data_IF_695784057135
#
_entry.id   IF_695784057135
#
_cell.length_a   1.000
_cell.length_b   1.000
_cell.length_c   1.000
_cell.angle_alpha   90.00
_cell.angle_beta   90.00
_cell.angle_gamma   90.00
#
_symmetry.space_group_name_H-M   'P 1'
#
loop_
_entity.id
_entity.type
_entity.pdbx_description
1 polymer ?
#
# COMPACT_ATOMS: atom_id res chain seq x y z
N UNK A 1 7.28 -14.33 -3.75
CA UNK A 1 8.66 -15.02 -3.01
C UNK A 1 9.21 -14.92 -1.65
N UNK A 2 9.12 -15.99 -1.05
CA UNK A 2 9.99 -15.86 0.55
C UNK A 2 11.22 -15.63 0.55
N UNK A 3 11.85 -14.69 0.72
CA UNK A 3 13.17 -14.47 1.02
C UNK A 3 13.15 -14.16 2.61
N UNK A 4 14.41 -13.59 3.55
CA UNK A 4 14.85 -13.27 4.72
C UNK A 4 13.81 -11.89 5.35
N UNK A 5 14.14 -10.94 4.13
CA UNK A 5 13.08 -9.63 4.56
C UNK A 5 11.54 -9.88 5.00
N UNK A 6 10.82 -10.65 3.58
CA UNK A 6 9.57 -11.38 3.11
C UNK A 6 9.40 -11.74 4.80
N UNK A 7 9.85 -12.49 5.08
CA UNK A 7 9.67 -13.63 6.51
C UNK A 7 9.71 -13.24 7.42
N UNK A 8 10.76 -12.41 8.02
CA UNK A 8 11.09 -11.10 9.40
C UNK A 8 9.74 -10.36 9.26
N UNK A 9 9.48 -9.91 8.53
CA UNK A 9 7.86 -8.83 7.88
C UNK A 9 6.71 -9.29 8.33
N UNK A 10 6.67 -10.82 8.06
CA UNK A 10 5.42 -11.53 8.32
C UNK A 10 5.45 -12.22 9.40
N UNK A 11 6.81 -12.71 10.02
CA UNK A 11 6.52 -13.23 11.59
C UNK A 11 6.29 -11.98 12.01
N UNK A 12 6.92 -11.01 12.27
CA UNK A 12 6.92 -10.01 13.22
C UNK A 12 4.92 -9.22 13.02
N UNK A 13 4.62 -8.85 11.26
CA UNK A 13 3.23 -9.15 11.37
C UNK A 13 2.16 -9.33 12.08
N UNK A 14 2.59 -10.73 11.75
CA UNK A 14 1.84 -11.64 12.36
C UNK A 14 1.56 -11.80 13.82
N UNK A 15 2.77 -11.87 14.65
CA UNK A 15 2.54 -11.83 15.75
C UNK A 15 1.72 -10.14 16.64
N UNK A 16 2.18 -9.36 15.83
CA UNK A 16 1.45 -7.76 16.33
C UNK A 16 0.23 -7.63 16.00
N UNK A 17 -0.28 -9.09 14.58
CA UNK A 17 -1.96 -8.70 14.85
C UNK A 17 -2.71 -9.50 15.35
N UNK A 18 -2.24 -10.60 16.16
CA UNK A 18 -2.59 -11.11 17.25
C UNK A 18 -2.83 -10.06 18.26
N UNK A 19 -2.19 -9.58 18.68
CA UNK A 19 -2.01 -8.49 20.08
C UNK A 19 -3.14 -7.38 19.67
N UNK A 20 -2.47 -6.95 18.24
CA UNK A 20 -3.91 -5.84 17.52
C UNK A 20 -5.14 -6.11 17.60
N UNK A 21 -5.60 -7.33 17.08
CA UNK A 21 -6.93 -7.74 17.46
C UNK A 21 -7.71 -8.26 18.41
N UNK A 22 -7.17 -8.49 19.97
CA UNK A 22 -7.40 -8.15 20.86
C UNK A 22 -8.00 -6.44 21.36
N UNK A 23 -6.60 -6.01 21.10
CA UNK A 23 -6.75 -4.55 21.61
C UNK A 23 -8.00 -3.94 20.99
N UNK A 24 -7.99 -3.98 19.39
CA UNK A 24 -9.17 -3.40 18.47
C UNK A 24 -10.66 -3.70 18.78
N UNK A 25 -10.59 -5.24 19.22
CA UNK A 25 -11.97 -5.37 19.80
C UNK A 25 -12.27 -4.85 21.05
N UNK A 26 -10.80 -4.55 21.86
CA UNK A 26 -11.58 -3.78 23.10
C UNK A 26 -11.69 -2.24 23.02
N UNK A 27 -10.74 -2.05 22.00
CA UNK A 27 -11.01 -0.20 21.90
C UNK A 27 -12.75 0.24 20.94
N UNK A 28 -13.14 -0.63 20.07
CA UNK A 28 -13.94 -0.24 19.31
C UNK A 28 -15.04 -0.65 20.30
N UNK A 29 -15.39 -1.65 21.08
CA UNK A 29 -16.77 -2.04 22.38
C UNK A 29 -16.58 -0.76 23.20
N UNK A 30 -15.73 -0.78 23.81
CA UNK A 30 -14.95 0.68 24.58
C UNK A 30 -15.70 1.91 24.46
N UNK A 31 -15.54 2.41 23.28
CA UNK A 31 -16.06 3.28 22.39
C UNK A 31 -17.43 3.39 21.53
N UNK A 32 -17.87 1.97 21.88
CA UNK A 32 -19.66 1.82 21.45
C UNK A 32 -19.42 2.39 19.89
N UNK A 33 -18.30 1.90 19.05
CA UNK A 33 -18.40 2.02 17.76
C UNK A 33 -19.93 1.31 16.71
N UNK A 34 -20.05 1.96 15.86
CA UNK A 34 -20.77 1.07 15.38
C UNK A 34 -20.10 0.32 14.48
N UNK A 35 -20.56 -0.80 13.72
CA UNK A 35 -20.30 -1.41 12.36
C UNK A 35 -18.45 -2.40 12.47
N UNK A 36 -18.51 -2.76 13.89
CA UNK A 36 -17.31 -3.13 14.36
C UNK A 36 -16.95 -4.81 13.47
N UNK A 37 -18.00 -5.51 12.74
CA UNK A 37 -17.53 -6.60 11.86
C UNK A 37 -16.94 -6.28 10.51
N UNK A 38 -17.47 -4.62 9.95
CA UNK A 38 -16.95 -3.87 8.32
C UNK A 38 -15.57 -3.85 9.13
N UNK A 39 -15.34 -3.45 10.18
CA UNK A 39 -14.14 -2.17 10.70
C UNK A 39 -13.38 -3.79 10.72
N UNK A 40 -13.13 -4.92 11.34
CA UNK A 40 -12.72 -5.75 11.49
C UNK A 40 -12.02 -6.54 10.13
N UNK A 41 -13.24 -6.42 9.91
CA UNK A 41 -13.26 -7.43 8.29
C UNK A 41 -12.01 -6.73 7.15
N UNK A 42 -12.55 -5.46 7.08
CA UNK A 42 -11.43 -4.25 5.76
C UNK A 42 -10.55 -4.06 6.74
N UNK A 43 -9.77 -4.32 7.89
CA UNK A 43 -8.58 -4.24 9.00
C UNK A 43 -7.86 -5.67 7.93
N UNK A 44 -8.42 -6.81 8.80
CA UNK A 44 -8.11 -8.24 8.11
C UNK A 44 -7.46 -8.52 6.24
N UNK A 45 -8.11 -7.27 5.85
CA UNK A 45 -8.41 -7.38 4.33
C UNK A 45 -7.09 -6.59 3.79
N UNK A 46 -6.55 -5.49 4.39
CA UNK A 46 -5.72 -4.60 4.66
C UNK A 46 -4.38 -5.11 5.19
N UNK A 47 -4.36 -5.96 6.29
CA UNK A 47 -2.91 -6.71 6.57
C UNK A 47 -2.81 -7.96 5.16
N UNK A 48 -3.73 -8.85 4.72
CA UNK A 48 -3.65 -9.36 3.81
C UNK A 48 -2.70 -8.95 2.77
N UNK A 49 -3.25 -7.58 2.29
CA UNK A 49 -3.12 -6.94 1.41
C UNK A 49 -1.21 -6.58 1.14
N UNK A 50 -1.26 -6.30 2.59
CA UNK A 50 0.49 -5.74 2.89
C UNK A 50 1.08 -6.92 3.17
N UNK A 51 0.25 -8.32 3.50
CA UNK A 51 1.63 -9.55 3.47
C UNK A 51 1.75 -9.57 1.80
N UNK A 52 0.22 -9.70 0.86
CA UNK A 52 1.13 -9.75 -0.51
C UNK A 52 1.94 -9.05 -0.79
N UNK A 53 1.91 -7.59 -0.63
CA UNK A 53 3.16 -6.82 -1.25
C UNK A 53 4.47 -7.40 -0.62
N UNK A 54 4.34 -7.88 0.81
CA UNK A 54 5.87 -8.26 1.50
C UNK A 54 6.36 -9.60 0.54
N UNK A 55 5.38 -10.14 -0.26
CA UNK A 55 5.80 -11.71 -0.76
C UNK A 55 5.72 -11.36 -2.21
N UNK A 56 5.39 -10.21 -2.41
CA UNK A 56 5.50 -10.27 -4.21
C UNK A 56 6.94 -10.63 -4.64
N UNK A 57 6.90 -11.17 -6.00
CA UNK A 57 8.35 -11.77 -6.60
C UNK A 57 8.42 -10.91 -8.06
N UNK A 58 7.48 -9.83 -8.43
CA UNK A 58 7.70 -9.11 -9.51
C UNK A 58 6.82 -7.40 -9.48
N UNK A 59 7.11 -6.44 -9.68
CA UNK A 59 6.59 -5.64 -9.99
C UNK A 59 5.26 -5.14 -9.98
N UNK A 60 4.51 -6.06 -10.61
CA UNK A 60 2.93 -6.37 -11.00
C UNK A 60 2.03 -6.78 -10.04
N UNK A 61 2.80 -7.88 -9.42
CA UNK A 61 1.99 -8.37 -8.29
C UNK A 61 2.18 -7.58 -7.03
N UNK A 62 2.90 -6.52 -6.72
CA UNK A 62 3.52 -5.62 -5.76
C UNK A 62 2.05 -4.48 -5.61
N UNK A 63 2.16 -4.17 -6.93
CA UNK A 63 1.17 -2.81 -7.89
C UNK A 63 0.13 -3.26 -7.31
N UNK A 64 -0.55 -4.92 -7.35
CA UNK A 64 -1.82 -5.13 -7.31
C UNK A 64 -2.51 -5.03 -5.86
N UNK A 65 -1.40 -5.97 -4.76
CA UNK A 65 -1.15 -5.72 -4.09
C UNK A 65 -1.49 -4.44 -3.01
N UNK A 66 -0.83 -3.24 -3.39
CA UNK A 66 -0.95 -2.23 -3.16
C UNK A 66 -1.99 -1.46 -3.27
N UNK A 67 -2.78 -1.83 -4.00
CA UNK A 67 -4.03 -1.45 -4.86
C UNK A 67 -4.91 -2.15 -4.09
N UNK A 68 -4.93 -3.58 -3.81
CA UNK A 68 -5.84 -3.93 -2.45
C UNK A 68 -5.90 -3.22 -0.89
N UNK A 69 -4.85 -2.95 -0.88
CA UNK A 69 -4.74 -2.06 0.59
C UNK A 69 -5.34 -0.73 0.35
N UNK A 70 -5.12 -0.19 -0.68
CA UNK A 70 -5.66 0.71 -1.09
C UNK A 70 -7.40 0.89 -0.81
N UNK A 71 -7.98 0.32 -1.44
CA UNK A 71 -9.13 0.14 -1.36
C UNK A 71 -9.91 -0.59 -0.39
N UNK A 72 -9.18 -1.52 0.44
CA UNK A 72 -9.30 -2.10 1.89
C UNK A 72 -9.49 -1.00 2.65
N UNK A 73 -8.40 0.20 2.57
CA UNK A 73 -8.45 1.11 3.91
C UNK A 73 -9.67 1.93 3.81
N UNK A 74 -9.77 2.41 2.46
CA UNK A 74 -10.77 3.36 2.33
C UNK A 74 -12.14 3.19 2.89
N UNK A 75 -13.04 2.10 3.59
CA UNK A 75 -14.09 1.75 4.50
C UNK A 75 -13.36 2.33 5.64
N UNK A 76 -12.29 2.05 6.14
CA UNK A 76 -11.69 2.17 7.27
C UNK A 76 -11.44 3.70 7.87
N UNK A 77 -11.12 4.35 6.59
CA UNK A 77 -11.21 5.93 6.87
C UNK A 77 -12.47 6.62 6.66
N UNK A 78 -13.35 5.66 5.85
CA UNK A 78 -14.68 6.31 5.80
C UNK A 78 -15.78 5.57 7.03
N UNK A 79 -15.06 4.86 8.15
CA UNK A 79 -15.64 4.45 9.37
C UNK A 79 -16.96 4.96 9.67
N UNK A 80 -16.71 6.53 10.59
CA UNK A 80 -18.08 7.09 10.53
C UNK A 80 -18.85 7.67 9.16
N UNK A 81 -19.04 7.01 8.88
CA UNK A 81 -20.17 7.88 7.48
C UNK A 81 -20.49 9.29 7.59
N UNK A 82 -19.66 10.38 8.46
CA UNK A 82 -20.08 11.51 8.54
C UNK A 82 -19.19 12.37 6.96
N UNK A 83 -19.70 13.65 7.26
CA UNK A 83 -19.40 14.25 5.96
C UNK A 83 -18.02 14.46 5.79
N UNK A 84 -17.19 14.45 6.89
CA UNK A 84 -15.66 14.52 7.37
C UNK A 84 -15.09 13.53 6.91
N UNK A 85 -15.34 12.42 7.55
CA UNK A 85 -14.96 10.89 7.05
C UNK A 85 -14.90 10.72 5.63
N UNK A 86 -16.25 10.98 4.95
CA UNK A 86 -16.35 11.15 3.53
C UNK A 86 -15.33 11.36 3.11
N UNK A 87 -15.09 12.78 3.37
CA UNK A 87 -13.94 14.11 2.70
C UNK A 87 -12.76 13.29 2.86
N UNK A 88 -12.18 12.90 4.22
CA UNK A 88 -10.92 12.67 4.19
C UNK A 88 -10.73 11.17 3.38
N UNK A 89 -11.54 10.14 3.58
CA UNK A 89 -11.52 9.35 2.90
C UNK A 89 -11.21 9.05 1.07
N UNK A 90 -12.47 10.42 0.30
CA UNK A 90 -12.47 10.74 -0.67
C UNK A 90 -10.47 11.36 -1.14
N UNK A 91 -10.42 11.91 -0.28
CA UNK A 91 -8.91 12.66 -0.32
C UNK A 91 -7.78 11.64 -0.38
N UNK A 92 -7.99 10.74 0.55
CA UNK A 92 -7.40 9.46 0.92
C UNK A 92 -7.33 8.38 -0.71
N UNK A 93 -8.51 8.15 -1.04
CA UNK A 93 -8.71 7.26 -2.18
C UNK A 93 -8.01 8.02 -3.64
N UNK A 94 -8.30 9.07 -3.56
CA UNK A 94 -8.01 9.89 -5.28
C UNK A 94 -6.55 10.16 -5.17
N UNK A 95 -5.75 10.61 -4.04
CA UNK A 95 -4.71 10.68 -3.88
C UNK A 95 -3.89 9.33 -4.77
N UNK A 96 -4.02 8.40 -3.49
CA UNK A 96 -3.58 7.27 -3.89
C UNK A 96 -3.48 6.74 -4.67
N UNK A 97 -5.02 6.56 -5.47
CA UNK A 97 -5.11 5.94 -6.80
C UNK A 97 -4.43 6.43 -8.19
N UNK A 98 -4.72 8.10 -7.90
CA UNK A 98 -3.99 8.45 -9.17
C UNK A 98 -2.27 8.83 -9.30
N UNK A 99 -1.93 8.87 -7.95
CA UNK A 99 -0.42 8.22 -8.26
C UNK A 99 0.11 7.00 -8.51
N UNK A 100 -0.83 5.90 -8.25
CA UNK A 100 -0.10 4.95 -8.25
C UNK A 100 -0.86 4.60 -10.04
N UNK A 101 -1.69 5.13 -10.50
CA UNK A 101 -2.54 4.78 -11.77
C UNK A 101 -1.24 5.87 -12.60
N UNK A 102 -1.12 7.07 -12.76
CA UNK A 102 -0.46 8.02 -12.86
C UNK A 102 1.26 8.50 -13.19
N UNK A 103 1.89 7.49 -12.30
CA UNK A 103 3.32 7.23 -11.99
C UNK A 103 3.53 5.59 -11.88
N UNK A 104 3.11 5.04 -10.98
CA UNK A 104 3.69 3.36 -10.89
C UNK A 104 2.99 2.80 -12.59
N UNK A 105 1.71 2.95 -12.75
CA UNK A 105 1.61 2.02 -13.91
C UNK A 105 2.13 2.23 -15.07
N UNK A 106 2.37 3.68 -15.24
CA UNK A 106 3.20 4.06 -16.96
C UNK A 106 4.52 4.07 -16.68
N UNK A 107 4.88 3.89 -15.75
CA UNK A 107 6.81 3.50 -15.54
C UNK A 107 6.65 1.94 -15.41
N UNK A 108 5.67 1.17 -14.78
CA UNK A 108 6.13 -0.43 -15.33
C UNK A 108 5.66 -0.79 -16.72
N UNK A 109 5.06 -0.33 -17.20
CA UNK A 109 4.53 -0.25 -18.57
C UNK A 109 5.76 -0.29 -19.41
N UNK A 110 6.52 1.12 -19.18
CA UNK A 110 7.87 1.19 -19.54
C UNK A 110 9.11 0.08 -19.34
N UNK A 111 9.08 -0.12 -18.06
CA UNK A 111 9.83 -1.30 -17.71
C UNK A 111 9.66 -2.31 -18.39
N UNK A 112 8.72 -2.92 -18.27
CA UNK A 112 8.13 -4.10 -19.23
C UNK A 112 8.34 -4.24 -20.69
N UNK A 113 8.13 -2.94 -21.51
CA UNK A 113 8.77 -2.88 -23.06
C UNK A 113 9.86 -2.91 -23.44
N UNK A 114 10.77 -2.24 -22.27
CA UNK A 114 12.13 -2.10 -22.37
C UNK A 114 12.95 -3.61 -21.97
N UNK A 115 12.56 -4.43 -20.56
CA UNK A 115 12.71 -5.84 -20.25
C UNK A 115 12.24 -6.87 -20.43
N UNK A 116 11.23 -6.76 -21.02
CA UNK A 116 10.66 -7.66 -21.15
C UNK A 116 9.69 -9.02 -20.14
N UNK A 117 9.81 -8.30 -18.84
CA UNK A 117 9.22 -8.85 -17.69
C UNK A 117 9.26 -7.86 -16.85
N UNK A 118 8.55 -8.12 -15.52
CA UNK A 118 8.62 -7.44 -13.95
C UNK A 118 9.64 -7.67 -13.12
N UNK A 119 10.26 -8.77 -13.14
CA UNK A 119 10.74 -9.59 -12.26
C UNK A 119 11.58 -9.20 -11.32
N UNK A 120 11.99 -8.99 -10.14
CA UNK A 120 12.95 -8.43 -9.41
C UNK A 120 14.21 -9.48 -9.06
N UNK A 121 15.12 -8.70 -9.89
CA UNK A 121 16.68 -9.39 -10.10
C UNK A 121 16.91 -9.54 -8.86
N UNK A 122 16.91 -10.50 -7.72
CA UNK A 122 17.41 -11.09 -6.25
C UNK A 122 18.77 -11.48 -6.82
N UNK A 123 19.83 -11.71 -7.29
CA UNK A 123 20.78 -12.21 -7.85
C UNK A 123 21.63 -11.41 -8.69
N UNK A 124 21.24 -9.91 -9.00
CA UNK A 124 21.76 -9.32 -10.28
C UNK A 124 22.21 -7.85 -9.46
N UNK A 125 23.13 -7.36 -9.76
CA UNK A 125 23.48 -5.56 -8.66
C UNK A 125 22.93 -5.06 -10.29
N UNK A 126 22.18 -5.49 -11.33
CA UNK A 126 21.73 -4.74 -12.00
C UNK A 126 20.30 -3.96 -11.67
N UNK A 127 19.31 -5.20 -11.07
CA UNK A 127 18.21 -4.39 -10.86
C UNK A 127 17.30 -4.99 -11.89
N UNK A 128 15.89 -4.32 -11.84
CA UNK A 128 14.96 -4.22 -12.87
C UNK A 128 15.54 -4.37 -14.34
N UNK A 129 15.57 -2.97 -14.28
CA UNK A 129 16.38 -2.46 -15.80
C UNK A 129 18.07 -3.29 -16.38
N UNK A 130 17.67 -3.63 -16.72
CA UNK A 130 18.89 -4.52 -17.65
C UNK A 130 20.01 -3.11 -18.47
N UNK A 131 21.40 -3.49 -18.44
CA UNK A 131 22.06 -2.57 -19.08
C UNK A 131 22.15 -2.00 -20.16
N UNK A 132 20.90 -1.64 -21.09
CA UNK A 132 20.40 -1.21 -22.04
C UNK A 132 19.52 0.10 -21.89
N UNK A 133 19.23 0.47 -20.72
CA UNK A 133 18.52 1.77 -20.10
C UNK A 133 19.35 2.91 -20.14
N UNK A 134 19.37 4.08 -20.15
CA UNK A 134 20.15 5.21 -20.58
C UNK A 134 19.73 5.67 -18.64
N UNK A 135 21.14 5.96 -17.97
CA UNK A 135 20.91 6.45 -16.47
C UNK A 135 19.56 7.33 -15.88
N UNK A 136 19.80 8.37 -16.85
CA UNK A 136 18.64 8.97 -16.25
C UNK A 136 17.14 8.46 -17.03
N UNK A 137 16.90 7.52 -17.76
CA UNK A 137 15.65 6.90 -17.77
C UNK A 137 15.46 6.29 -16.51
N UNK A 138 16.53 5.05 -16.20
CA UNK A 138 16.03 4.51 -14.91
C UNK A 138 16.01 5.25 -13.37
N UNK A 139 16.77 6.29 -13.51
CA UNK A 139 16.39 7.64 -12.80
C UNK A 139 15.12 8.04 -12.58
N UNK A 140 14.65 8.41 -14.25
CA UNK A 140 13.30 9.00 -14.01
C UNK A 140 12.16 7.90 -13.67
N UNK A 141 12.60 6.85 -13.77
CA UNK A 141 11.85 5.27 -13.75
C UNK A 141 11.30 5.24 -12.21
N UNK A 142 12.31 5.06 -11.31
CA UNK A 142 12.37 5.07 -9.90
C UNK A 142 12.19 5.88 -9.09
N UNK A 143 12.26 7.35 -9.55
CA UNK A 143 11.75 8.41 -8.84
C UNK A 143 10.19 8.42 -9.10
N UNK A 144 9.02 8.15 -10.56
CA UNK A 144 7.91 7.55 -10.93
C UNK A 144 7.34 6.48 -9.75
N UNK A 145 8.33 5.38 -9.76
CA UNK A 145 7.62 4.47 -8.62
C UNK A 145 7.68 4.80 -7.05
N UNK A 146 9.00 5.79 -6.69
CA UNK A 146 8.95 6.59 -5.28
C UNK A 146 7.81 7.03 -5.30
N UNK A 147 7.47 8.35 -6.02
CA UNK A 147 6.21 9.13 -5.69
C UNK A 147 5.31 8.42 -6.31
N UNK A 148 5.16 7.46 -7.02
CA UNK A 148 3.82 6.89 -7.51
C UNK A 148 3.06 6.00 -5.67
N UNK A 149 3.91 5.47 -5.04
CA UNK A 149 3.89 4.30 -3.89
C UNK A 149 3.82 5.90 -2.67
N UNK A 150 2.48 6.51 -2.92
CA UNK A 150 2.43 8.06 -2.38
C UNK A 150 1.72 7.42 -0.73
N UNK A 151 2.00 6.02 -0.68
CA UNK A 151 1.26 5.85 0.80
C UNK A 151 1.87 5.78 2.18
N UNK A 152 3.64 6.62 1.72
CA UNK A 152 4.60 7.07 2.31
C UNK A 152 4.43 8.06 3.40
N UNK A 153 3.46 8.64 2.74
CA UNK A 153 3.37 10.05 2.78
C UNK A 153 4.50 11.56 2.06
N UNK A 154 5.13 10.78 1.08
CA UNK A 154 5.96 11.71 0.29
C UNK A 154 5.63 12.73 -0.30
N UNK A 155 5.95 13.58 -0.15
CA UNK A 155 5.68 15.41 -0.95
C UNK A 155 5.72 15.19 -2.33
N UNK A 156 4.90 15.55 -3.08
CA UNK A 156 4.13 16.60 -2.95
C UNK A 156 2.52 15.62 -2.51
N UNK A 157 2.54 14.52 -2.70
CA UNK A 157 1.45 13.62 -2.17
C UNK A 157 0.94 13.63 -0.94
N UNK A 158 1.23 14.16 0.14
CA UNK A 158 1.23 13.61 1.57
C UNK A 158 0.06 14.52 1.91
N UNK A 159 -1.09 15.07 1.40
CA UNK A 159 -2.04 15.79 2.07
C UNK A 159 -3.37 15.48 1.99
N UNK A 160 -3.15 13.79 1.99
CA UNK A 160 -4.23 12.60 2.47
C UNK A 160 -4.16 12.45 3.91
N UNK A 161 -2.85 12.53 4.41
CA UNK A 161 -2.51 12.10 5.58
C UNK A 161 -3.28 12.56 6.60
N UNK A 162 -3.69 13.73 7.19
CA UNK A 162 -4.29 14.60 7.73
C UNK A 162 -5.39 14.42 7.88
N UNK A 163 -6.06 14.47 6.82
CA UNK A 163 -6.90 13.47 6.47
C UNK A 163 -7.76 12.24 6.90
N UNK A 164 -6.82 11.57 6.60
CA UNK A 164 -7.16 10.68 7.25
C UNK A 164 -7.27 9.75 8.57
N UNK A 165 -6.92 10.90 9.62
CA UNK A 165 -6.48 10.64 11.01
C UNK A 165 -8.27 10.81 11.62
N UNK A 166 -9.06 11.08 10.30
CA UNK A 166 -10.95 10.97 11.15
C UNK A 166 -11.22 9.92 11.29
N UNK A 167 -10.20 8.28 11.02
CA UNK A 167 -10.53 7.06 11.37
C UNK A 167 -10.61 6.88 12.43
N UNK A 168 -11.28 5.84 12.95
CA UNK A 168 -10.85 5.30 14.54
C UNK A 168 -9.75 4.53 14.47
N UNK A 169 -8.96 5.05 15.12
CA UNK A 169 -7.03 4.26 15.67
C UNK A 169 -7.51 3.58 16.58
N UNK A 170 -7.38 2.23 16.50
CA UNK A 170 -7.23 1.38 18.34
C UNK A 170 -5.47 1.26 18.11
#
# INVERSE_FOLDING_TARGET
RADAFSMVFALVGSFLWIITVFYAAGYMRGLNEHAQTRFSACFALTLFGAMGVAFADNLFTLYLFYEVVSVCTYPLVAHHQDAEGYDGARKYIVYLTTTAKGLVLPAMIVIYVLTGNLDFAHNSHTGILSAGASDALATVLYVCCILGFAKNGIMPFHHWLPGAMVAPTP
#
